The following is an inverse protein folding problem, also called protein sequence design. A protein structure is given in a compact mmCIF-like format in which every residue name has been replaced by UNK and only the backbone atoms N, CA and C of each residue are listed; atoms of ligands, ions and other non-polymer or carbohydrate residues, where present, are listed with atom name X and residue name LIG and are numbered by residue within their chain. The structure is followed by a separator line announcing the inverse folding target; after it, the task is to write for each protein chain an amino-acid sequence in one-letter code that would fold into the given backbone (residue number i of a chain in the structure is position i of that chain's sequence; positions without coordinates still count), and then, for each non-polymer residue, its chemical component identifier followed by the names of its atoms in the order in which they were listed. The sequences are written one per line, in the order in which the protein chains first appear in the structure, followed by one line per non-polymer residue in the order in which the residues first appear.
data_IF_570855829139
#
_entry.id   IF_570855829139
#
_cell.length_a   1.000
_cell.length_b   1.000
_cell.length_c   1.000
_cell.angle_alpha   90.00
_cell.angle_beta   90.00
_cell.angle_gamma   90.00
#
_symmetry.space_group_name_H-M   'P 1'
#
loop_
_entity.id
_entity.type
_entity.pdbx_description
1 polymer ?
#
# COMPACT_ATOMS: atom_id res chain seq x y z
N UNK A 1 12.45 -3.65 -2.44
CA UNK A 1 11.08 -2.99 -2.34
C UNK A 1 11.71 -1.92 -2.70
N UNK A 2 10.36 -1.37 -3.97
CA UNK A 2 10.42 0.36 -4.17
C UNK A 2 9.21 0.86 -2.99
N UNK A 3 9.42 1.68 -2.59
CA UNK A 3 7.44 2.41 -1.50
C UNK A 3 7.12 3.61 -2.10
N UNK A 4 5.88 3.96 -2.49
CA UNK A 4 5.85 5.01 -2.37
C UNK A 4 4.08 5.15 -1.92
N UNK A 5 3.83 6.39 -1.41
CA UNK A 5 2.23 6.58 -0.81
C UNK A 5 1.94 7.73 -2.01
N UNK A 6 0.34 8.12 -1.25
CA UNK A 6 -0.50 9.12 -2.76
C UNK A 6 -0.89 10.00 -1.25
N UNK A 7 -1.24 11.24 -2.02
CA UNK A 7 -1.62 12.25 -1.20
C UNK A 7 -3.28 11.86 -0.31
N UNK A 8 -3.86 11.12 -1.29
CA UNK A 8 -5.34 10.09 -0.54
C UNK A 8 -5.02 9.32 0.55
N UNK A 9 -3.98 8.45 0.34
CA UNK A 9 -3.64 7.56 1.36
C UNK A 9 -3.28 8.45 2.59
N UNK A 10 -2.48 9.73 2.59
CA UNK A 10 -2.63 10.48 3.71
C UNK A 10 -3.19 11.33 4.60
N UNK A 11 -4.43 11.45 3.62
CA UNK A 11 -5.85 11.99 4.30
C UNK A 11 -6.51 11.10 5.10
N UNK A 12 -6.29 9.74 4.66
CA UNK A 12 -6.85 8.66 5.65
C UNK A 12 -6.00 8.09 6.56
N UNK A 13 -4.80 8.30 6.64
CA UNK A 13 -3.98 7.93 7.68
C UNK A 13 -3.21 9.66 7.84
N UNK A 14 -3.31 9.70 9.12
CA UNK A 14 -2.94 11.03 9.75
C UNK A 14 -1.13 10.53 9.86
N UNK A 15 -0.05 11.64 9.66
CA UNK A 15 1.13 11.50 9.55
C UNK A 15 1.67 11.20 11.16
N UNK A 16 3.08 10.99 11.43
CA UNK A 16 3.74 11.65 12.49
C UNK A 16 4.37 12.77 12.46
N UNK A 17 4.39 13.46 13.39
CA UNK A 17 5.39 14.79 13.61
C UNK A 17 6.73 14.37 13.41
N UNK A 18 7.60 13.43 13.41
CA UNK A 18 8.97 13.22 13.35
C UNK A 18 8.82 11.49 12.68
N UNK A 19 10.01 11.41 12.26
CA UNK A 19 10.34 9.99 11.37
C UNK A 19 9.87 8.78 12.18
N UNK A 20 9.24 8.64 12.70
CA UNK A 20 9.11 7.45 13.76
C UNK A 20 8.53 6.34 13.46
N UNK A 21 8.05 6.15 12.38
CA UNK A 21 7.17 5.23 11.68
C UNK A 21 8.48 3.73 11.84
N UNK A 22 8.01 2.53 11.69
CA UNK A 22 8.36 1.00 11.21
C UNK A 22 9.47 1.73 10.14
N UNK A 23 9.26 2.29 9.17
CA UNK A 23 9.96 2.60 7.80
C UNK A 23 10.96 3.69 8.15
N UNK A 24 10.99 4.20 9.17
CA UNK A 24 11.56 5.63 9.70
C UNK A 24 11.37 6.85 8.89
N UNK A 25 10.11 6.96 8.51
CA UNK A 25 8.90 8.00 7.80
C UNK A 25 8.05 8.45 8.59
N UNK A 26 7.37 9.85 8.04
CA UNK A 26 6.08 10.18 8.63
C UNK A 26 5.09 9.45 8.06
N UNK A 27 4.90 9.19 7.28
CA UNK A 27 4.07 7.73 6.85
C UNK A 27 4.41 6.97 7.62
N UNK A 28 3.12 5.91 7.78
CA UNK A 28 2.96 4.47 8.21
C UNK A 28 1.79 3.86 7.50
N UNK A 29 1.58 4.37 6.03
CA UNK A 29 1.13 3.58 5.26
C UNK A 29 1.58 3.66 3.78
N UNK A 30 1.84 2.60 3.08
CA UNK A 30 3.18 2.03 1.95
C UNK A 30 2.05 1.29 1.02
N UNK A 31 2.44 1.62 -0.32
CA UNK A 31 2.08 0.58 -1.45
C UNK A 31 3.70 0.18 -1.64
N UNK A 32 3.67 -0.70 -1.68
CA UNK A 32 5.15 -1.56 -2.00
C UNK A 32 4.88 -2.32 -3.50
N UNK A 33 5.85 -2.24 -4.07
CA UNK A 33 6.66 -2.51 -5.05
C UNK A 33 7.48 -3.71 -5.10
N UNK A 34 6.90 -4.97 -5.18
CA UNK A 34 7.82 -6.45 -4.83
C UNK A 34 8.21 -6.91 -5.87
N UNK A 35 9.43 -6.46 -6.59
CA UNK A 35 9.99 -8.08 -7.19
C UNK A 35 10.36 -8.71 -6.93
N UNK A 36 10.10 -10.08 -7.42
CA UNK A 36 11.03 -11.51 -7.07
C UNK A 36 11.75 -11.43 -8.68
N UNK A 37 12.11 -12.83 -8.72
CA UNK A 37 13.11 -13.41 -10.17
C UNK A 37 12.31 -12.91 -11.43
N UNK A 38 10.76 -14.12 -11.50
CA UNK A 38 10.37 -13.87 -12.89
C UNK A 38 9.03 -13.06 -12.50
N UNK A 39 8.67 -12.17 -11.24
CA UNK A 39 7.35 -11.52 -11.08
C UNK A 39 7.46 -10.15 -10.49
N UNK A 40 6.10 -9.16 -10.15
CA UNK A 40 5.92 -8.04 -9.38
C UNK A 40 4.73 -8.09 -9.01
N UNK A 41 4.69 -7.61 -7.71
CA UNK A 41 3.38 -7.55 -7.65
C UNK A 41 3.38 -5.69 -6.29
N UNK A 42 2.44 -5.59 -6.07
CA UNK A 42 2.27 -4.37 -5.30
C UNK A 42 1.48 -4.73 -4.23
N UNK A 43 1.23 -4.31 -2.80
CA UNK A 43 0.83 -4.57 -1.79
C UNK A 43 0.95 -3.49 -1.11
N UNK A 44 -0.46 -2.93 -0.39
CA UNK A 44 -0.80 -2.27 0.74
C UNK A 44 -0.88 -2.26 1.74
N UNK A 45 0.34 -1.94 2.87
CA UNK A 45 0.64 -2.21 3.74
C UNK A 45 0.59 -1.05 4.97
N UNK A 46 0.17 -1.08 6.14
CA UNK A 46 0.45 -0.57 7.22
C UNK A 46 1.76 -1.10 8.21
N UNK A 47 1.79 -0.15 9.09
CA UNK A 47 3.30 -0.11 10.06
C UNK A 47 2.53 0.37 11.96
N UNK A 48 2.42 -0.06 12.98
CA UNK A 48 1.62 0.14 14.14
C UNK A 48 2.57 0.82 14.70
N UNK A 49 4.12 0.84 14.53
CA UNK A 49 5.27 1.10 15.11
C UNK A 49 5.07 2.82 15.68
N UNK A 50 5.01 2.73 16.85
CA UNK A 50 4.61 4.23 17.11
C UNK A 50 3.29 5.05 17.10
N UNK A 51 2.62 3.95 16.36
CA UNK A 51 1.15 5.12 16.09
C UNK A 51 0.55 6.28 17.34
N UNK A 52 0.24 6.94 17.57
CA UNK A 52 -0.72 7.81 18.30
C UNK A 52 -2.50 7.05 18.46
N UNK A 53 -2.92 7.59 19.45
CA UNK A 53 -4.44 7.15 19.19
C UNK A 53 -5.54 7.44 18.53
N UNK A 54 -5.05 8.43 17.80
CA UNK A 54 -5.22 8.83 16.46
C UNK A 54 -5.18 8.10 15.38
N UNK A 55 -4.27 7.99 15.15
CA UNK A 55 -3.42 7.10 14.15
C UNK A 55 -4.01 5.38 14.10
N UNK A 56 -4.11 4.95 15.42
CA UNK A 56 -4.87 3.77 15.41
C UNK A 56 -6.13 3.53 14.92
N UNK A 57 -6.90 4.86 15.50
CA UNK A 57 -8.70 4.96 15.39
C UNK A 57 -8.91 5.17 13.49
N UNK A 58 -7.54 5.52 12.91
CA UNK A 58 -8.02 6.09 11.46
C UNK A 58 -7.40 4.27 11.14
N UNK A 59 -6.75 3.87 11.46
CA UNK A 59 -6.19 2.33 11.08
C UNK A 59 -7.67 1.44 11.48
N UNK A 60 -8.16 1.61 12.27
CA UNK A 60 -9.39 0.54 12.88
C UNK A 60 -10.81 1.21 12.03
N UNK A 61 -11.00 2.88 11.51
CA UNK A 61 -11.61 3.06 10.34
C UNK A 61 -12.04 1.92 9.27
N UNK A 62 -10.39 2.47 8.60
CA UNK A 62 -9.94 1.85 7.48
C UNK A 62 -10.59 0.24 7.25
N UNK A 63 -10.03 -0.34 8.22
CA UNK A 63 -10.30 -1.71 8.76
C UNK A 63 -11.85 -2.25 8.39
N UNK A 64 -12.58 -1.20 9.31
CA UNK A 64 -13.81 -1.69 9.26
C UNK A 64 -14.57 -1.01 7.79
N UNK A 65 -14.24 -0.12 6.84
CA UNK A 65 -14.42 0.11 6.19
C UNK A 65 -14.28 -1.30 4.58
N UNK A 66 -13.01 -2.59 5.30
CA UNK A 66 -12.77 -2.83 3.89
C UNK A 66 -13.41 -4.53 4.64
N UNK A 67 -14.30 -4.20 5.49
CA UNK A 67 -14.73 -5.31 6.46
C UNK A 67 -13.43 -6.49 6.63
N UNK A 68 -12.35 -5.65 7.05
CA UNK A 68 -11.05 -6.69 7.38
C UNK A 68 -10.75 -6.05 8.75
N UNK A 69 -11.17 -6.75 9.98
CA UNK A 69 -10.69 -6.81 11.24
C UNK A 69 -9.67 -6.80 11.68
N UNK A 70 -8.44 -6.36 12.51
CA UNK A 70 -7.37 -7.31 12.86
C UNK A 70 -7.18 -8.43 13.32
N UNK A 71 -6.40 -8.88 13.37
CA UNK A 71 -6.70 -10.73 12.87
C UNK A 71 -5.74 -10.67 14.75
N UNK A 72 -5.05 -9.81 14.76
CA UNK A 72 -4.32 -9.17 16.03
C UNK A 72 -4.06 -8.25 17.40
N UNK A 73 -4.92 -7.78 17.84
CA UNK A 73 -4.35 -6.19 18.46
C UNK A 73 -3.68 -5.71 18.47
N UNK A 74 -2.21 -6.40 18.47
CA UNK A 74 -0.97 -6.35 18.43
C UNK A 74 -0.30 -6.23 17.38
N UNK A 75 -0.58 -6.39 15.95
CA UNK A 75 -0.12 -6.29 14.78
C UNK A 75 1.12 -4.92 14.47
N UNK A 76 2.14 -5.38 14.35
CA UNK A 76 3.54 -4.62 13.67
C UNK A 76 3.04 -4.29 12.24
N UNK A 77 2.57 -5.34 11.26
CA UNK A 77 2.58 -4.90 10.06
C UNK A 77 0.98 -5.70 9.39
N UNK A 78 0.59 -4.65 9.57
CA UNK A 78 -0.91 -4.73 8.52
C UNK A 78 -0.96 -5.10 6.97
N UNK A 79 -1.07 -6.00 6.48
CA UNK A 79 -1.36 -6.28 4.78
C UNK A 79 -2.85 -6.00 4.79
N UNK A 80 -3.09 -4.87 4.46
CA UNK A 80 -4.64 -4.54 3.70
C UNK A 80 -5.14 -4.55 2.28
N UNK A 81 -4.14 -4.65 1.38
CA UNK A 81 -4.32 -5.31 0.19
C UNK A 81 -3.07 -6.14 -0.74
N UNK A 82 -3.31 -6.98 -1.07
CA UNK A 82 -2.45 -7.54 -2.67
C UNK A 82 -3.12 -7.09 -4.23
N UNK A 83 -2.39 -6.70 -5.27
CA UNK A 83 -2.43 -6.70 -6.04
C UNK A 83 -2.26 -7.71 -7.06
N UNK A 84 -2.94 -8.97 -8.04
CA UNK A 84 -2.30 -9.69 -8.90
C UNK A 84 -0.68 -9.56 -9.18
N UNK A 85 -0.04 -10.35 -8.80
CA UNK A 85 1.30 -10.90 -9.57
C UNK A 85 1.04 -10.69 -11.06
N UNK A 86 2.64 -10.13 -11.62
CA UNK A 86 2.31 -9.69 -13.07
C UNK A 86 3.39 -10.70 -13.13
N UNK A 87 4.01 -11.79 -13.87
CA UNK A 87 4.84 -12.78 -14.32
C UNK A 87 5.55 -11.27 -15.55
N UNK A 88 6.31 -11.52 -15.92
CA UNK A 88 7.38 -10.78 -17.00
C UNK A 88 7.68 -11.93 -18.03
N UNK A 89 6.77 -12.23 -18.73
CA UNK A 89 7.75 -13.28 -19.82
C UNK A 89 8.51 -12.71 -21.08
N UNK A 90 8.79 -11.29 -20.88
CA UNK A 90 10.06 -10.56 -22.36
C UNK A 90 10.89 -11.20 -21.62
N UNK A 91 11.75 -11.07 -22.37
CA UNK A 91 13.79 -11.10 -21.96
C UNK A 91 14.12 -10.07 -20.85
N UNK A 92 15.23 -10.02 -20.32
CA UNK A 92 15.50 -8.57 -18.99
C UNK A 92 16.29 -7.41 -20.00
N UNK A 93 15.60 -6.41 -19.68
CA UNK A 93 16.31 -5.06 -20.72
C UNK A 93 16.02 -5.43 -22.00
N UNK A 94 15.01 -5.72 -22.69
CA UNK A 94 15.07 -6.03 -23.45
C UNK A 94 13.58 -4.46 -23.88
N UNK A 95 13.34 -3.92 -24.72
CA UNK A 95 12.45 -3.10 -25.12
C UNK A 95 10.78 -3.45 -24.41
N UNK A 96 10.16 -4.81 -25.06
CA UNK A 96 9.16 -5.51 -24.84
C UNK A 96 9.30 -6.08 -23.33
N UNK A 97 10.51 -6.14 -22.61
CA UNK A 97 10.22 -5.79 -21.05
C UNK A 97 9.76 -4.89 -20.30
N UNK A 98 9.83 -3.18 -20.76
CA UNK A 98 10.53 -2.15 -20.17
C UNK A 98 8.64 -1.33 -20.37
N UNK A 99 8.25 -2.33 -21.74
CA UNK A 99 7.28 -1.69 -22.09
C UNK A 99 5.62 -2.76 -21.14
N UNK A 100 6.09 -4.05 -21.29
CA UNK A 100 5.31 -5.27 -20.37
C UNK A 100 4.99 -4.53 -19.25
N UNK A 101 6.04 -4.36 -18.25
CA UNK A 101 6.49 -3.18 -16.67
C UNK A 101 5.58 -2.46 -16.71
N UNK A 102 5.43 -1.54 -17.39
CA UNK A 102 4.67 0.14 -17.80
C UNK A 102 3.23 -0.73 -17.96
N UNK A 103 2.80 -1.70 -18.63
CA UNK A 103 1.63 -1.93 -18.80
C UNK A 103 1.02 -2.36 -17.94
N UNK A 104 1.59 -3.38 -17.12
CA UNK A 104 1.01 -4.01 -15.64
C UNK A 104 1.09 -2.78 -14.57
N UNK A 105 2.08 -1.61 -14.46
CA UNK A 105 2.08 -0.69 -13.68
C UNK A 105 0.87 0.10 -13.50
N UNK A 106 0.89 1.08 -15.09
CA UNK A 106 -0.06 1.49 -15.37
C UNK A 106 -1.20 1.03 -15.27
N UNK A 107 -2.01 -0.35 -15.21
CA UNK A 107 -3.06 -1.02 -14.67
C UNK A 107 -3.37 -1.10 -13.39
N UNK A 108 -2.00 -1.19 -12.35
CA UNK A 108 -2.00 -1.55 -11.04
C UNK A 108 -2.58 0.06 -10.78
N UNK A 109 -2.15 0.88 -11.04
CA UNK A 109 -2.31 2.35 -10.95
C UNK A 109 -3.47 3.06 -10.62
N UNK A 110 -4.26 2.81 -11.84
CA UNK A 110 -5.56 2.58 -12.13
C UNK A 110 -6.70 1.91 -11.17
N UNK A 111 -6.14 0.95 -10.95
CA UNK A 111 -6.79 -0.34 -10.13
C UNK A 111 -6.25 0.51 -8.44
N UNK A 112 -5.78 1.22 -7.89
CA UNK A 112 -5.10 1.63 -6.98
C UNK A 112 -5.85 3.13 -6.67
N UNK A 113 -6.14 3.85 -7.69
CA UNK A 113 -7.12 5.00 -7.90
C UNK A 113 -8.28 4.59 -7.33
N UNK A 114 -8.61 3.42 -8.82
CA UNK A 114 -10.18 2.78 -8.07
C UNK A 114 -10.59 2.70 -6.41
N UNK A 115 -9.30 1.95 -5.93
CA UNK A 115 -9.62 1.66 -4.63
C UNK A 115 -9.29 2.85 -3.28
N UNK A 116 -8.20 3.47 -3.93
CA UNK A 116 -8.54 4.56 -3.02
C UNK A 116 -9.55 5.83 -2.47
N UNK A 117 -10.34 5.86 -3.99
CA UNK A 117 -11.47 6.30 -4.13
C UNK A 117 -13.10 5.86 -3.19
N UNK A 118 -12.96 4.41 -3.51
CA UNK A 118 -13.57 3.73 -2.98
C UNK A 118 -13.48 3.65 -1.49
N UNK A 119 -12.19 3.79 -0.81
CA UNK A 119 -11.87 3.95 0.57
C UNK A 119 -12.48 5.14 0.97
N UNK A 120 -11.92 6.58 0.38
CA UNK A 120 -12.49 7.24 0.65
C UNK A 120 -13.86 7.67 0.99
N UNK A 121 -14.38 6.85 0.02
CA UNK A 121 -15.90 7.08 -0.10
C UNK A 121 -16.85 6.24 1.29
N UNK A 122 -16.27 5.30 2.23
CA UNK A 122 -16.44 4.64 2.53
C UNK A 122 -15.57 5.34 4.43
N UNK A 123 -15.04 6.02 4.63
CA UNK A 123 -14.42 6.63 5.39
C UNK A 123 -14.48 7.88 5.95
N UNK A 124 -15.29 8.70 5.11
CA UNK A 124 -16.37 10.17 5.06
C UNK A 124 -17.05 9.36 5.72
#
# INVERSE_FOLDING_TARGET
YTRFTTETIRKLFPQHTKPISGWKTTDMAFYEIIKRENYFKITFSLCSDNLTDEQRAACDRVSQALNRPDRKEDWRWKRIRNWPRHTIESEPNSENYKEEIYRYLNTNWREIQKFENDLLNKTE
#
